data_IF_822995049262
#
_entry.id   IF_822995049262
#
_cell.length_a   1.000
_cell.length_b   1.000
_cell.length_c   1.000
_cell.angle_alpha   90.00
_cell.angle_beta   90.00
_cell.angle_gamma   90.00
#
_symmetry.space_group_name_H-M   'P 1'
#
loop_
_entity.id
_entity.type
_entity.pdbx_description
1 polymer ?
#
# COMPACT_ATOMS: atom_id res chain seq x y z
N UNK A 1 -22.72 13.34 -12.43
CA UNK A 1 -22.55 12.11 -12.82
C UNK A 1 -21.53 11.51 -12.06
N UNK A 2 -21.77 9.90 -11.76
CA UNK A 2 -20.54 9.09 -11.45
C UNK A 2 -19.44 9.28 -12.03
N UNK A 3 -18.73 8.29 -11.42
CA UNK A 3 -17.01 7.62 -12.00
C UNK A 3 -17.22 7.13 -13.58
N UNK A 4 -16.33 6.96 -14.04
CA UNK A 4 -16.67 6.38 -15.14
C UNK A 4 -16.86 4.90 -15.35
N UNK A 5 -17.73 4.55 -16.02
CA UNK A 5 -18.44 2.71 -15.81
C UNK A 5 -17.75 1.91 -15.61
N UNK A 6 -15.90 1.73 -15.93
CA UNK A 6 -15.29 0.96 -15.61
C UNK A 6 -14.13 1.10 -14.37
N UNK A 7 -14.80 2.10 -13.83
CA UNK A 7 -14.04 2.51 -12.96
C UNK A 7 -14.21 1.59 -11.21
N UNK A 8 -13.19 0.87 -10.82
CA UNK A 8 -12.88 -0.27 -10.17
C UNK A 8 -13.22 0.06 -8.45
N UNK A 9 -14.36 -0.02 -7.73
CA UNK A 9 -14.28 -0.14 -6.65
C UNK A 9 -14.02 -1.42 -5.76
N UNK A 10 -12.94 -0.89 -4.85
CA UNK A 10 -12.44 -2.00 -4.28
C UNK A 10 -12.07 -2.04 -2.66
N UNK A 11 -11.57 -2.48 -1.78
CA UNK A 11 -11.32 -2.33 -0.59
C UNK A 11 -9.61 -3.73 -0.58
N UNK A 12 -8.71 -2.97 0.13
CA UNK A 12 -7.81 -3.54 0.94
C UNK A 12 -7.08 -4.70 2.15
N UNK A 13 -6.97 -5.09 1.67
CA UNK A 13 -5.44 -5.85 3.15
C UNK A 13 -4.32 -6.61 3.06
N UNK A 14 -3.50 -6.65 3.66
CA UNK A 14 -2.70 -7.41 3.79
C UNK A 14 -2.12 -8.73 4.24
N UNK A 15 -1.32 -9.99 4.12
CA UNK A 15 -1.34 -10.98 4.79
C UNK A 15 -0.73 -10.93 6.25
N UNK A 16 -0.09 -10.46 6.50
CA UNK A 16 0.13 -10.46 8.03
C UNK A 16 -0.69 -10.04 8.86
N UNK A 17 -1.63 -8.54 8.09
CA UNK A 17 -2.31 -7.92 9.00
C UNK A 17 -3.92 -8.57 9.48
N UNK A 18 -4.09 -9.39 8.72
CA UNK A 18 -5.27 -10.23 8.62
C UNK A 18 -5.12 -12.01 8.75
N UNK A 19 -4.02 -12.40 8.26
CA UNK A 19 -4.31 -13.84 8.01
C UNK A 19 -4.41 -14.75 9.22
N UNK A 20 -2.96 -14.66 10.09
CA UNK A 20 -3.10 -15.14 11.11
C UNK A 20 -2.47 -16.49 10.77
N UNK A 21 -2.84 -17.70 11.44
CA UNK A 21 -2.03 -18.77 10.99
C UNK A 21 -0.60 -19.40 10.89
N UNK A 22 0.14 -18.38 11.97
CA UNK A 22 1.53 -18.00 11.62
C UNK A 22 2.53 -19.38 11.73
N UNK A 23 1.87 -20.54 12.09
CA UNK A 23 2.27 -21.30 12.63
C UNK A 23 1.83 -22.93 11.63
N UNK A 24 1.39 -22.57 11.09
CA UNK A 24 0.38 -23.53 10.41
C UNK A 24 0.98 -23.50 8.72
N UNK A 25 0.08 -24.85 7.96
CA UNK A 25 -0.20 -24.99 6.77
C UNK A 25 1.63 -24.81 6.42
N UNK A 26 2.55 -24.97 7.18
CA UNK A 26 4.08 -25.15 6.74
C UNK A 26 4.66 -23.70 6.45
N UNK A 27 3.81 -22.55 6.64
CA UNK A 27 4.37 -21.27 6.51
C UNK A 27 5.33 -21.02 6.97
N UNK A 28 6.48 -20.65 6.82
CA UNK A 28 8.15 -19.99 7.10
C UNK A 28 7.65 -18.84 8.43
N UNK A 29 8.68 -18.73 8.95
CA UNK A 29 8.75 -17.14 9.53
C UNK A 29 9.40 -16.09 8.43
N UNK A 30 8.46 -15.23 8.93
CA UNK A 30 9.37 -13.74 8.40
C UNK A 30 9.43 -12.83 9.43
N UNK A 31 10.51 -11.68 9.29
CA UNK A 31 10.61 -10.53 10.17
C UNK A 31 9.64 -9.78 10.96
N UNK A 32 8.20 -9.77 10.54
CA UNK A 32 7.19 -9.31 11.34
C UNK A 32 6.93 -10.28 12.40
N UNK A 33 7.12 -11.96 12.32
CA UNK A 33 7.01 -13.08 13.39
C UNK A 33 7.92 -12.36 14.62
N UNK A 34 9.45 -12.42 13.78
CA UNK A 34 10.52 -12.10 14.57
C UNK A 34 10.37 -10.81 15.61
N UNK A 35 10.07 -9.72 14.74
CA UNK A 35 9.95 -8.92 15.60
C UNK A 35 8.96 -8.18 16.96
N UNK A 36 7.82 -8.99 16.47
CA UNK A 36 6.14 -8.73 17.65
C UNK A 36 6.93 -10.16 18.60
N UNK A 37 7.73 -10.82 18.56
CA UNK A 37 7.97 -11.51 20.27
C UNK A 37 8.80 -11.03 20.90
N UNK A 38 9.43 -9.59 20.36
CA UNK A 38 10.38 -8.65 21.14
C UNK A 38 9.27 -7.45 21.91
N UNK A 39 9.46 -7.38 23.31
CA UNK A 39 8.71 -7.15 24.03
C UNK A 39 9.08 -5.59 23.93
N UNK A 40 8.16 -4.74 23.72
CA UNK A 40 7.92 -3.11 24.03
C UNK A 40 8.29 -2.95 22.06
N UNK A 41 7.89 -3.49 20.83
CA UNK A 41 8.28 -3.26 19.49
C UNK A 41 6.88 -3.21 19.11
N UNK A 42 5.67 -3.30 19.38
CA UNK A 42 4.03 -3.50 19.45
C UNK A 42 3.39 -2.57 20.46
N UNK A 43 3.18 -2.10 20.36
CA UNK A 43 1.81 -1.83 21.35
C UNK A 43 1.16 -2.48 22.01
N UNK A 44 1.04 -2.61 23.79
CA UNK A 44 0.60 -4.06 24.36
C UNK A 44 1.57 -5.26 23.91
N UNK A 45 2.32 -5.19 23.44
CA UNK A 45 2.89 -6.23 23.03
C UNK A 45 2.05 -7.20 21.91
N UNK A 46 0.91 -6.92 21.04
CA UNK A 46 0.29 -7.41 20.20
C UNK A 46 0.95 -8.07 19.21
N UNK A 47 0.63 -9.21 18.76
CA UNK A 47 1.20 -9.93 17.50
C UNK A 47 0.00 -9.93 16.15
N UNK A 48 0.55 -10.80 15.02
CA UNK A 48 -0.47 -10.73 14.04
C UNK A 48 -0.31 -12.55 13.96
N UNK A 49 0.30 -13.09 14.89
CA UNK A 49 -0.29 -14.52 15.12
C UNK A 49 -1.68 -15.46 14.65
N UNK A 50 -2.62 -14.48 14.87
CA UNK A 50 -3.92 -14.88 14.95
C UNK A 50 -4.38 -13.98 14.02
N UNK A 51 -4.16 -12.24 14.27
CA UNK A 51 -4.78 -10.83 13.53
C UNK A 51 -6.20 -11.68 13.39
N UNK A 52 -6.94 -11.61 12.29
CA UNK A 52 -8.57 -11.48 11.84
C UNK A 52 -8.55 -13.14 11.74
N UNK A 53 -7.94 -14.11 11.98
CA UNK A 53 -7.68 -15.43 11.37
C UNK A 53 -8.54 -15.72 9.83
N UNK A 54 -7.83 -14.91 9.32
CA UNK A 54 -8.33 -14.74 7.91
C UNK A 54 -8.61 -16.59 6.74
N UNK A 55 -7.49 -16.62 7.74
CA UNK A 55 -7.10 -17.97 6.88
C UNK A 55 -7.79 -18.68 6.99
N UNK A 56 -8.24 -19.31 8.20
CA UNK A 56 -9.73 -20.05 8.19
C UNK A 56 -11.01 -19.55 8.00
N UNK A 57 -11.23 -18.27 7.65
CA UNK A 57 -12.28 -17.60 7.83
C UNK A 57 -12.78 -17.09 6.28
N UNK A 58 -11.79 -17.16 5.03
CA UNK A 58 -11.80 -16.13 3.99
C UNK A 58 -13.38 -16.15 3.30
N UNK A 59 -13.89 -17.64 3.91
CA UNK A 59 -15.05 -17.80 2.69
C UNK A 59 -16.43 -17.01 3.61
N UNK A 60 -15.81 -16.91 5.18
CA UNK A 60 -17.04 -16.04 5.71
C UNK A 60 -16.90 -14.36 5.37
N UNK A 61 -15.47 -13.96 5.23
CA UNK A 61 -14.95 -12.44 5.04
C UNK A 61 -15.93 -12.23 3.61
N UNK A 62 -15.21 -13.07 2.32
CA UNK A 62 -15.62 -12.80 1.30
C UNK A 62 -17.19 -12.71 0.75
N UNK A 63 -17.84 -13.65 1.93
CA UNK A 63 -19.73 -13.44 1.68
C UNK A 63 -20.01 -11.75 2.05
N UNK A 64 -18.51 -11.40 3.04
CA UNK A 64 -19.32 -9.80 3.65
C UNK A 64 -18.71 -8.86 2.52
N UNK A 65 -17.97 -9.05 2.17
CA UNK A 65 -17.38 -8.12 0.79
C UNK A 65 -18.33 -8.53 -0.33
N UNK A 66 -18.77 -9.37 -0.47
CA UNK A 66 -20.21 -9.82 -1.43
C UNK A 66 -21.39 -8.59 -1.14
N UNK A 67 -21.61 -9.11 0.51
CA UNK A 67 -22.81 -8.15 0.92
C UNK A 67 -22.89 -6.53 1.06
N UNK A 68 -21.61 -6.36 0.90
CA UNK A 68 -20.93 -4.49 0.84
C UNK A 68 -20.93 -4.18 -0.28
N UNK A 69 -21.16 -5.35 -1.43
CA UNK A 69 -21.08 -4.58 -3.10
C UNK A 69 -19.78 -4.73 -3.36
N UNK A 70 -18.79 -4.87 -2.36
CA UNK A 70 -16.87 -5.08 -3.48
C UNK A 70 -17.02 -5.62 -4.68
N UNK A 71 -16.43 -5.20 -5.67
CA UNK A 71 -16.17 -5.07 -7.17
C UNK A 71 -14.96 -6.07 -7.10
N UNK A 72 -13.91 -5.70 -6.20
CA UNK A 72 -12.93 -6.03 -6.27
C UNK A 72 -12.01 -6.04 -5.13
N UNK A 73 -11.27 -6.65 -4.74
CA UNK A 73 -10.66 -7.01 -3.38
C UNK A 73 -8.68 -7.00 -3.87
N UNK A 74 -8.47 -6.16 -3.36
CA UNK A 74 -6.62 -6.34 -2.87
C UNK A 74 -6.19 -7.01 -1.76
N UNK A 75 -5.05 -7.85 -2.10
CA UNK A 75 -4.88 -7.96 -1.00
C UNK A 75 -3.04 -8.46 -1.57
N UNK A 76 -2.36 -9.46 -0.08
CA UNK A 76 -0.88 -9.66 -0.80
C UNK A 76 -0.63 -10.86 -0.42
N UNK A 77 -0.06 -12.05 -0.69
CA UNK A 77 0.62 -12.85 -0.95
C UNK A 77 1.80 -12.91 0.36
N UNK A 78 1.49 -13.61 1.17
CA UNK A 78 2.56 -13.92 1.94
C UNK A 78 3.70 -14.61 1.99
N UNK A 79 5.14 -14.08 1.28
CA UNK A 79 6.05 -14.90 0.62
C UNK A 79 6.46 -15.42 1.51
N UNK A 80 6.46 -16.09 2.73
CA UNK A 80 6.80 -17.12 3.46
C UNK A 80 6.22 -18.24 3.69
N UNK A 81 4.24 -17.70 3.55
CA UNK A 81 3.75 -19.07 3.31
C UNK A 81 3.42 -20.03 1.90
N UNK A 82 4.51 -18.95 0.67
CA UNK A 82 4.44 -19.44 -0.29
C UNK A 82 5.32 -20.47 -0.72
N UNK A 83 6.48 -20.04 0.09
CA UNK A 83 7.82 -20.33 0.08
C UNK A 83 8.56 -20.14 1.16
N UNK A 84 8.49 -21.07 1.98
CA UNK A 84 8.83 -20.92 3.81
C UNK A 84 10.35 -20.23 3.88
N UNK A 85 11.40 -20.68 3.46
CA UNK A 85 12.77 -19.93 3.64
C UNK A 85 12.72 -18.57 2.68
N UNK A 86 12.13 -18.26 1.82
CA UNK A 86 11.71 -17.69 1.00
C UNK A 86 12.81 -17.79 -0.38
N UNK A 87 13.05 -19.00 -0.69
CA UNK A 87 13.86 -19.34 -1.90
C UNK A 87 13.69 -21.13 -1.97
N UNK A 88 14.09 -21.61 -2.94
CA UNK A 88 14.36 -23.27 -2.75
C UNK A 88 12.73 -23.58 -3.14
N UNK A 89 12.15 -24.66 -1.51
CA UNK A 89 11.17 -25.50 -1.92
C UNK A 89 10.03 -24.38 -1.77
N UNK A 90 8.79 -24.84 -2.62
CA UNK A 90 7.48 -24.11 -2.62
C UNK A 90 6.79 -24.81 -1.23
N UNK A 91 6.14 -24.66 -0.59
CA UNK A 91 4.87 -25.08 0.27
C UNK A 91 3.36 -24.93 -0.41
N UNK A 92 3.09 -25.95 -1.10
CA UNK A 92 1.85 -26.58 -1.60
C UNK A 92 0.78 -25.73 -0.82
N UNK A 93 0.65 -26.23 0.44
CA UNK A 93 -0.57 -25.91 1.41
C UNK A 93 -0.98 -24.25 1.57
N UNK A 94 0.39 -23.39 1.19
CA UNK A 94 0.32 -21.96 1.02
C UNK A 94 -0.47 -21.70 0.03
N UNK A 95 0.20 -22.54 -1.37
CA UNK A 95 -0.55 -22.35 -2.53
C UNK A 95 -1.96 -22.88 -3.20
N UNK A 96 -2.64 -23.71 -1.72
CA UNK A 96 -3.88 -24.35 -2.17
C UNK A 96 -4.60 -23.14 -1.13
N UNK A 97 -4.22 -22.52 -0.17
CA UNK A 97 -4.85 -22.00 0.65
C UNK A 97 -5.15 -20.42 -0.37
N UNK A 98 -4.30 -19.78 -1.15
CA UNK A 98 -4.33 -18.97 -1.78
C UNK A 98 -5.47 -19.12 -3.19
N UNK A 99 -5.21 -20.59 -3.97
CA UNK A 99 -6.32 -20.46 -4.65
C UNK A 99 -7.61 -20.77 -4.22
N UNK A 100 -7.81 -21.42 -3.17
CA UNK A 100 -9.08 -21.84 -2.60
C UNK A 100 -9.58 -20.06 -2.60
N UNK A 101 -8.21 -18.77 -1.68
CA UNK A 101 -9.16 -17.85 -1.52
C UNK A 101 -9.64 -16.78 -3.56
N UNK A 102 -8.57 -17.32 -4.14
CA UNK A 102 -9.22 -16.38 -5.73
C UNK A 102 -10.52 -17.45 -6.34
N UNK A 103 -10.52 -18.46 -6.01
CA UNK A 103 -11.89 -19.38 -6.58
C UNK A 103 -12.90 -19.08 -5.88
N UNK A 104 -12.79 -18.42 -4.13
CA UNK A 104 -13.93 -18.02 -3.53
C UNK A 104 -14.20 -16.86 -4.20
N UNK A 105 -13.53 -15.41 -4.40
CA UNK A 105 -13.62 -14.18 -5.16
C UNK A 105 -14.40 -14.51 -5.97
N UNK A 106 -14.17 -14.77 -7.09
CA UNK A 106 -14.65 -15.27 -8.44
C UNK A 106 -15.67 -15.77 -8.51
N UNK A 107 -15.85 -16.74 -7.42
CA UNK A 107 -17.76 -17.16 -7.44
C UNK A 107 -18.11 -16.29 -6.76
N UNK A 108 -18.13 -15.26 -6.40
CA UNK A 108 -18.92 -14.28 -5.74
C UNK A 108 -18.17 -12.93 -6.88
N UNK A 109 -17.72 -12.87 -7.71
CA UNK A 109 -18.09 -11.83 -8.55
C UNK A 109 -17.28 -10.73 -8.09
N UNK A 110 -16.21 -11.11 -7.29
CA UNK A 110 -15.15 -10.17 -6.62
C UNK A 110 -13.74 -10.00 -7.75
N UNK A 111 -13.37 -9.28 -8.31
CA UNK A 111 -12.32 -9.44 -8.58
C UNK A 111 -10.67 -9.16 -7.72
N UNK A 112 -9.99 -10.27 -8.06
CA UNK A 112 -8.84 -10.33 -7.08
C UNK A 112 -7.98 -9.41 -7.81
N UNK A 113 -6.71 -8.55 -6.95
CA UNK A 113 -5.88 -7.58 -7.07
C UNK A 113 -4.67 -8.06 -6.02
N UNK A 114 -3.44 -8.87 -6.79
CA UNK A 114 -2.78 -9.36 -5.94
C UNK A 114 -1.35 -8.44 -5.51
N UNK A 115 -1.29 -8.02 -4.31
CA UNK A 115 0.08 -7.34 -4.21
C UNK A 115 1.25 -8.06 -3.98
N UNK A 116 2.43 -8.31 -4.99
CA UNK A 116 3.27 -10.03 -4.04
C UNK A 116 4.52 -8.97 -2.84
N UNK A 117 4.62 -8.07 -2.51
CA UNK A 117 5.16 -7.66 -1.53
C UNK A 117 4.56 -6.47 -0.35
N UNK A 118 4.12 -7.34 0.65
CA UNK A 118 3.76 -6.31 1.94
C UNK A 118 4.13 -6.17 3.04
N UNK A 119 5.57 -6.51 3.37
CA UNK A 119 6.89 -6.26 4.32
C UNK A 119 6.81 -7.69 5.07
N UNK A 120 6.08 -8.65 4.31
CA UNK A 120 6.69 -9.72 4.97
C UNK A 120 7.70 -10.76 4.30
N UNK A 121 9.09 -10.47 4.81
CA UNK A 121 10.04 -10.36 4.29
C UNK A 121 10.70 -12.02 5.18
N UNK A 122 10.54 -12.93 3.92
CA UNK A 122 11.07 -14.51 4.71
C UNK A 122 12.40 -14.28 5.68
N UNK A 123 12.43 -14.75 6.52
CA UNK A 123 13.45 -14.55 7.62
C UNK A 123 14.60 -15.52 7.37
N UNK A 124 14.43 -16.28 6.65
CA UNK A 124 15.91 -16.90 6.10
C UNK A 124 16.36 -15.92 5.07
N UNK A 125 15.82 -15.22 4.34
CA UNK A 125 16.42 -13.86 3.48
C UNK A 125 16.87 -13.21 4.28
N UNK A 126 16.42 -12.52 5.12
CA UNK A 126 16.64 -11.68 6.44
C UNK A 126 17.99 -11.91 6.71
N UNK A 127 18.31 -13.21 7.52
CA UNK A 127 19.58 -13.84 7.69
C UNK A 127 20.71 -14.05 6.87
N UNK A 128 20.37 -13.92 5.45
CA UNK A 128 20.85 -13.79 4.87
C UNK A 128 21.53 -12.20 4.25
N UNK A 129 21.41 -11.16 4.83
CA UNK A 129 21.77 -10.40 4.73
C UNK A 129 20.32 -8.87 3.92
N UNK A 130 18.71 -9.88 3.80
CA UNK A 130 17.98 -9.52 3.40
C UNK A 130 17.82 -8.32 2.27
N UNK A 131 17.45 -7.07 2.37
CA UNK A 131 17.17 -6.06 1.08
C UNK A 131 18.85 -5.91 0.91
N UNK A 132 19.81 -5.75 1.69
CA UNK A 132 20.97 -5.63 1.74
C UNK A 132 21.98 -6.79 0.33
N UNK A 133 21.24 -7.73 0.55
CA UNK A 133 22.21 -8.71 -0.27
C UNK A 133 21.55 -8.43 -1.79
N UNK A 134 22.39 -8.52 -3.08
CA UNK A 134 21.68 -8.53 -4.37
C UNK A 134 21.17 -9.45 -4.72
N UNK A 135 21.47 -10.31 -4.39
CA UNK A 135 20.68 -11.78 -4.43
C UNK A 135 19.83 -11.80 -4.35
N UNK A 136 18.52 -10.94 -3.40
CA UNK A 136 17.22 -10.65 -3.23
C UNK A 136 16.39 -10.27 -4.57
N UNK A 137 17.03 -9.85 -5.60
CA UNK A 137 16.04 -9.52 -6.86
C UNK A 137 16.15 -10.99 -7.30
N UNK A 138 16.47 -12.03 -7.07
CA UNK A 138 16.75 -13.07 -7.77
C UNK A 138 15.59 -14.17 -7.26
N UNK A 139 15.19 -13.80 -5.87
CA UNK A 139 14.60 -14.47 -4.88
C UNK A 139 13.93 -14.00 -5.10
N UNK A 140 13.54 -12.53 -5.11
CA UNK A 140 11.73 -11.89 -5.29
C UNK A 140 11.56 -12.10 -6.91
N UNK A 141 12.59 -12.55 -7.34
CA UNK A 141 12.13 -12.31 -8.93
C UNK A 141 11.47 -14.38 -9.09
N UNK A 142 11.68 -15.19 -8.51
CA UNK A 142 11.87 -16.29 -8.28
C UNK A 142 10.14 -16.75 -8.29
N UNK A 143 10.18 -15.73 -6.63
CA UNK A 143 8.98 -15.54 -6.28
C UNK A 143 7.90 -15.28 -7.44
N UNK A 144 7.93 -14.33 -7.72
CA UNK A 144 7.09 -13.51 -8.91
C UNK A 144 7.04 -14.35 -9.49
N UNK A 145 7.56 -15.07 -10.22
CA UNK A 145 7.81 -16.45 -11.44
C UNK A 145 6.52 -17.40 -11.04
N UNK A 146 6.57 -18.18 -9.19
CA UNK A 146 5.81 -18.86 -8.93
C UNK A 146 4.26 -18.23 -8.70
N UNK A 147 4.40 -16.88 -8.18
CA UNK A 147 3.22 -16.63 -8.58
C UNK A 147 1.95 -16.64 -9.71
N UNK A 148 2.99 -16.10 -10.41
CA UNK A 148 2.78 -15.59 -12.44
C UNK A 148 2.30 -17.77 -12.70
N UNK A 149 2.65 -18.43 -12.51
CA UNK A 149 2.90 -20.04 -12.61
C UNK A 149 1.49 -20.07 -12.27
N UNK A 150 1.33 -19.96 -11.10
CA UNK A 150 0.11 -20.54 -9.89
C UNK A 150 -1.37 -19.56 -10.31
N UNK A 151 -1.49 -18.81 -10.63
CA UNK A 151 -2.57 -17.59 -10.25
C UNK A 151 -3.02 -16.91 -11.45
N UNK A 152 -2.02 -16.80 -12.37
CA UNK A 152 -2.10 -15.89 -13.74
C UNK A 152 -3.05 -16.52 -14.50
N UNK A 153 -3.73 -17.60 -14.11
CA UNK A 153 -5.09 -17.91 -14.68
C UNK A 153 -6.47 -17.55 -15.23
N UNK A 154 -6.13 -16.93 -13.81
CA UNK A 154 -7.23 -16.90 -12.94
C UNK A 154 -7.19 -14.99 -12.48
N UNK A 155 -6.03 -14.66 -12.14
CA UNK A 155 -5.97 -12.95 -11.51
C UNK A 155 -4.91 -12.55 -13.05
N UNK A 156 -5.82 -11.41 -13.62
CA UNK A 156 -5.05 -10.35 -14.28
C UNK A 156 -3.95 -9.27 -13.62
N UNK A 157 -4.49 -8.62 -12.40
CA UNK A 157 -3.90 -7.73 -11.86
C UNK A 157 -3.01 -7.74 -10.57
N UNK A 158 -1.71 -7.13 -10.64
CA UNK A 158 -0.75 -7.67 -10.19
C UNK A 158 -0.13 -5.82 -9.71
N UNK A 159 0.62 -5.90 -8.38
CA UNK A 159 1.25 -4.60 -7.70
C UNK A 159 2.61 -5.23 -7.50
N UNK A 160 3.56 -5.16 -7.56
CA UNK A 160 4.50 -5.91 -6.97
C UNK A 160 5.20 -5.52 -5.81
N UNK A 161 5.29 -3.93 -5.38
CA UNK A 161 5.74 -3.63 -4.36
C UNK A 161 4.72 -2.48 -3.50
N UNK A 162 4.65 -2.87 -2.35
CA UNK A 162 3.74 -1.74 -1.20
C UNK A 162 4.59 -1.19 -0.64
N UNK A 163 4.47 0.33 -0.96
CA UNK A 163 5.13 1.17 -0.06
C UNK A 163 7.04 1.12 0.51
N UNK A 164 7.52 1.04 -0.39
CA UNK A 164 8.82 0.63 -0.38
C UNK A 164 9.91 1.95 0.67
N UNK A 165 8.82 2.87 0.86
CA UNK A 165 9.52 4.15 1.77
C UNK A 165 9.45 3.66 3.48
N UNK A 166 8.36 2.81 3.24
CA UNK A 166 7.87 2.53 4.70
C UNK A 166 8.73 1.13 5.43
N UNK A 167 8.84 0.30 4.18
CA UNK A 167 9.60 -0.85 4.79
C UNK A 167 11.19 -0.79 4.85
N UNK A 168 11.78 -0.07 3.67
CA UNK A 168 13.26 0.56 3.94
C UNK A 168 13.52 1.78 5.29
N UNK A 169 12.67 2.88 5.40
CA UNK A 169 12.83 3.69 6.33
C UNK A 169 11.92 3.54 7.74
N UNK A 170 10.59 3.19 7.73
CA UNK A 170 10.51 2.54 8.59
C UNK A 170 10.81 1.36 9.68
N UNK A 171 11.64 0.46 8.56
CA UNK A 171 12.79 -0.77 9.03
C UNK A 171 13.59 -0.40 9.22
N UNK A 172 14.12 0.14 8.60
CA UNK A 172 16.07 0.16 8.92
C UNK A 172 16.48 1.76 9.24
N UNK A 173 15.99 2.89 8.61
CA UNK A 173 16.31 4.13 9.20
C UNK A 173 15.71 4.53 10.55
N UNK A 174 14.50 4.36 10.77
CA UNK A 174 14.06 4.95 12.12
C UNK A 174 13.97 3.47 13.14
N UNK A 175 14.00 2.71 12.54
CA UNK A 175 13.36 0.86 13.81
C UNK A 175 12.28 1.31 14.50
N UNK A 176 10.93 1.89 13.48
CA UNK A 176 9.61 1.60 14.22
C UNK A 176 9.42 0.34 13.43
N UNK A 177 9.73 -0.62 12.33
CA UNK A 177 8.74 -1.33 11.81
C UNK A 177 9.65 -2.61 11.83
N UNK A 178 9.33 -4.00 11.64
CA UNK A 178 10.51 -4.89 11.31
C UNK A 178 11.37 -4.68 10.14
N UNK A 179 11.96 -4.73 10.09
CA UNK A 179 12.82 -5.73 11.44
C UNK A 179 13.60 -4.87 12.86
N UNK A 180 13.26 -3.51 12.72
CA UNK A 180 13.51 -2.56 13.87
C UNK A 180 14.92 -1.97 14.17
N UNK A 181 15.15 -2.44 12.78
CA UNK A 181 17.43 -1.47 12.82
C UNK A 181 17.06 -0.31 12.60
N UNK A 182 18.13 0.42 12.68
CA UNK A 182 19.10 1.10 12.05
C UNK A 182 20.93 1.37 12.01
N UNK A 183 20.43 1.69 10.57
CA UNK A 183 21.27 1.74 9.81
C UNK A 183 21.85 2.96 9.37
N UNK A 184 23.42 2.32 8.65
CA UNK A 184 23.87 3.82 8.01
C UNK A 184 22.92 4.64 6.93
N UNK A 185 22.75 5.60 6.30
CA UNK A 185 22.15 5.97 5.29
C UNK A 185 22.64 5.34 4.03
N UNK A 186 23.91 5.12 3.54
CA UNK A 186 24.28 4.06 2.46
C UNK A 186 23.88 3.17 2.33
N UNK A 187 23.92 2.19 3.67
CA UNK A 187 22.68 1.06 4.09
C UNK A 187 21.27 0.81 3.18
N UNK A 188 20.76 2.32 3.47
CA UNK A 188 19.06 2.32 3.16
C UNK A 188 18.78 2.74 1.94
N UNK A 189 20.00 3.61 1.33
CA UNK A 189 20.09 3.40 -0.35
C UNK A 189 20.58 2.78 -0.83
N UNK A 190 21.44 1.67 -0.63
CA UNK A 190 21.44 -0.01 -1.17
C UNK A 190 20.41 -0.67 -0.88
N UNK A 191 19.99 -0.76 -0.10
CA UNK A 191 18.31 -1.55 0.31
C UNK A 191 17.43 -0.73 -0.60
N UNK A 192 16.96 0.39 -0.95
CA UNK A 192 16.63 0.96 -1.61
C UNK A 192 16.81 0.46 -3.52
N UNK A 193 17.81 0.28 -3.31
CA UNK A 193 17.95 0.36 -5.16
C UNK A 193 18.38 -0.90 -5.53
N UNK A 194 18.51 -2.15 -4.71
CA UNK A 194 17.86 -3.64 -4.68
C UNK A 194 16.34 -3.69 -4.73
N UNK A 195 15.94 -2.81 -3.44
CA UNK A 195 14.40 -3.53 -3.59
C UNK A 195 13.49 -2.72 -5.17
N UNK A 196 14.25 -1.56 -5.99
CA UNK A 196 13.53 -1.08 -6.75
C UNK A 196 13.97 -2.40 -8.27
N UNK A 197 15.55 -2.72 -7.97
CA UNK A 197 15.68 -3.58 -9.36
C UNK A 197 15.08 -5.12 -8.81
N UNK A 198 14.95 -5.26 -7.65
CA UNK A 198 14.05 -6.43 -7.34
C UNK A 198 12.24 -6.55 -8.06
N UNK A 199 11.65 -4.93 -7.84
CA UNK A 199 10.46 -4.52 -8.54
C UNK A 199 10.61 -4.92 -10.10
N UNK A 200 11.99 -4.22 -10.71
CA UNK A 200 11.74 -4.66 -12.43
C UNK A 200 11.85 -6.46 -12.96
N UNK A 201 12.72 -6.45 -11.88
CA UNK A 201 12.50 -8.43 -12.53
C UNK A 201 11.34 -9.22 -12.38
N UNK A 202 10.88 -8.35 -10.80
CA UNK A 202 9.23 -9.11 -10.50
C UNK A 202 8.42 -8.82 -12.00
N UNK A 203 8.62 -7.48 -12.83
CA UNK A 203 7.57 -7.29 -13.55
C UNK A 203 8.33 -7.68 -14.71
N UNK A 204 9.72 -8.59 -15.32
CA UNK A 204 9.69 -9.25 -16.50
C UNK A 204 9.25 -10.85 -15.88
N UNK A 205 9.60 -11.08 -14.78
CA UNK A 205 8.69 -12.60 -14.41
C UNK A 205 7.25 -12.62 -14.55
N UNK A 206 6.37 -11.81 -14.33
CA UNK A 206 5.32 -11.60 -14.67
C UNK A 206 4.79 -11.81 -15.73
N UNK A 207 5.45 -11.01 -16.69
CA UNK A 207 5.39 -10.67 -18.04
C UNK A 207 5.79 -12.05 -18.90
N UNK A 208 6.95 -12.87 -18.55
CA UNK A 208 7.36 -14.05 -19.32
C UNK A 208 6.78 -15.41 -18.35
N UNK A 209 6.05 -15.62 -17.94
CA UNK A 209 5.44 -16.69 -16.85
C UNK A 209 3.69 -16.73 -16.72
N UNK A 210 3.29 -15.33 -16.66
CA UNK A 210 1.69 -15.14 -16.64
C UNK A 210 1.00 -15.84 -18.07
N UNK A 211 0.33 -16.35 -17.92
CA UNK A 211 -0.73 -17.42 -18.72
C UNK A 211 -1.54 -16.73 -19.74
N UNK A 212 -1.83 -15.35 -19.35
CA UNK A 212 -2.46 -14.80 -19.73
C UNK A 212 -1.75 -12.91 -20.02
N UNK A 213 -2.26 -12.10 -20.65
CA UNK A 213 -1.80 -10.19 -20.35
C UNK A 213 -2.31 -10.03 -19.08
N UNK A 214 -1.14 -9.69 -18.54
CA UNK A 214 -1.11 -9.10 -17.00
C UNK A 214 -1.54 -7.35 -17.11
N UNK A 215 -2.26 -6.89 -15.91
CA UNK A 215 -1.92 -5.68 -15.53
C UNK A 215 -1.06 -5.81 -14.53
N UNK A 216 0.04 -5.39 -14.44
CA UNK A 216 1.46 -4.92 -13.45
C UNK A 216 1.52 -3.48 -13.02
N UNK A 217 1.24 -3.48 -12.03
CA UNK A 217 1.28 -1.96 -11.38
C UNK A 217 2.10 -1.96 -10.23
N UNK A 218 2.81 -0.70 -9.36
CA UNK A 218 3.36 -1.03 -8.35
C UNK A 218 3.09 0.35 -7.38
N UNK A 219 3.02 0.21 -6.42
CA UNK A 219 2.12 0.95 -5.60
C UNK A 219 2.79 1.64 -3.98
N UNK A 220 3.61 2.61 -4.41
CA UNK A 220 4.35 3.70 -3.18
C UNK A 220 3.32 4.62 -2.41
N UNK A 221 4.06 5.28 -1.79
CA UNK A 221 2.99 5.96 -0.80
C UNK A 221 4.01 7.24 -0.79
N UNK A 222 2.84 8.21 0.04
CA UNK A 222 3.84 9.74 -0.02
C UNK A 222 2.21 10.60 0.65
N UNK A 223 2.95 11.55 1.66
CA UNK A 223 1.83 12.62 2.17
C UNK A 223 1.99 13.36 0.97
N UNK A 224 1.04 13.71 0.11
CA UNK A 224 0.60 14.60 -0.81
C UNK A 224 0.87 16.27 -0.32
N UNK A 225 0.75 17.04 -2.07
CA UNK A 225 1.00 18.30 -2.23
C UNK A 225 -0.24 18.86 -2.28
N UNK A 226 -0.79 19.67 -1.88
CA UNK A 226 -2.19 20.39 -1.95
C UNK A 226 -1.84 22.37 -2.16
N UNK A 227 -2.08 23.22 -3.42
CA UNK A 227 -2.06 24.07 -3.20
C UNK A 227 -3.15 25.33 -2.28
N UNK A 228 -2.43 26.19 -1.32
CA UNK A 228 -3.78 26.69 -0.44
C UNK A 228 -4.75 27.70 -1.43
N UNK A 229 -4.76 28.19 -2.74
CA UNK A 229 -5.48 28.58 -3.42
C UNK A 229 -5.35 28.04 -4.96
N UNK A 230 -6.30 27.50 -5.80
CA UNK A 230 -6.33 27.61 -7.01
C UNK A 230 -5.75 28.74 -8.15
N UNK A 231 -4.96 29.48 -7.73
CA UNK A 231 -3.72 30.66 -8.19
C UNK A 231 -2.81 29.53 -9.11
N UNK A 232 -2.05 29.91 -10.09
CA UNK A 232 -1.10 29.31 -10.51
C UNK A 232 0.20 29.38 -9.94
N UNK A 233 0.25 30.36 -9.46
CA UNK A 233 1.67 30.25 -8.17
C UNK A 233 1.30 29.40 -7.31
N UNK A 234 0.37 28.92 -6.72
CA UNK A 234 0.16 27.94 -5.95
C UNK A 234 0.16 26.42 -6.44
N UNK A 235 -0.01 26.19 -7.13
CA UNK A 235 -0.64 25.15 -7.81
C UNK A 235 0.80 24.23 -7.97
N UNK A 236 1.38 25.69 -8.96
CA UNK A 236 2.99 25.62 -9.18
C UNK A 236 4.41 25.28 -7.89
N UNK A 237 3.81 25.60 -7.05
CA UNK A 237 4.78 25.48 -5.51
C UNK A 237 4.42 24.42 -5.27
N UNK A 238 3.14 23.70 -5.68
CA UNK A 238 2.61 22.59 -4.89
C UNK A 238 2.90 21.44 -5.25
N UNK A 239 3.26 21.51 -7.07
CA UNK A 239 3.72 20.48 -7.57
C UNK A 239 5.42 20.72 -7.35
N UNK A 240 6.04 21.79 -7.39
CA UNK A 240 7.10 21.82 -7.25
C UNK A 240 7.95 21.28 -5.68
N UNK A 241 6.90 21.28 -4.59
CA UNK A 241 7.30 20.69 -3.70
C UNK A 241 7.07 19.15 -3.36
N UNK A 242 5.80 18.84 -3.73
CA UNK A 242 5.66 17.32 -3.99
C UNK A 242 6.85 16.83 -4.79
N UNK A 243 7.41 17.21 -5.61
CA UNK A 243 8.68 16.65 -6.36
C UNK A 243 10.09 16.97 -6.11
N UNK A 244 10.26 17.33 -5.13
CA UNK A 244 11.78 18.38 -4.52
C UNK A 244 12.06 17.09 -3.38
N UNK A 245 13.34 17.23 -3.30
CA UNK A 245 14.02 16.22 -2.46
C UNK A 245 13.50 17.11 -1.03
N UNK A 246 13.62 15.86 -0.08
CA UNK A 246 13.43 16.70 1.71
C UNK A 246 14.76 17.45 1.90
N UNK A 247 14.63 18.40 3.02
CA UNK A 247 15.46 18.90 3.22
C UNK A 247 16.71 18.04 4.14
N UNK A 248 15.67 17.19 5.15
CA UNK A 248 16.84 16.52 5.79
C UNK A 248 17.08 15.07 5.28
N UNK A 249 18.03 14.55 5.30
CA UNK A 249 18.62 13.52 4.85
C UNK A 249 18.10 12.60 5.47
N UNK A 250 17.70 11.95 6.56
CA UNK A 250 17.07 11.59 7.52
C UNK A 250 15.53 11.01 7.22
N UNK A 251 14.53 12.37 6.27
CA UNK A 251 13.12 11.69 5.38
C UNK A 251 13.34 11.63 4.20
N UNK A 252 14.98 11.40 3.72
CA UNK A 252 14.73 11.08 1.86
C UNK A 252 14.10 9.90 1.41
N UNK A 253 13.57 8.58 2.48
CA UNK A 253 12.38 7.89 2.25
C UNK A 253 11.01 8.37 1.38
N UNK A 254 11.31 9.20 1.90
CA UNK A 254 9.70 10.46 1.55
C UNK A 254 9.42 10.97 0.31
N UNK A 255 10.83 11.08 -0.35
CA UNK A 255 11.11 11.68 -1.48
C UNK A 255 10.08 11.19 -2.54
N UNK A 256 9.07 11.40 -3.49
CA UNK A 256 8.28 10.76 -4.38
C UNK A 256 8.75 10.61 -5.62
N UNK A 257 9.58 11.68 -5.80
CA UNK A 257 9.96 11.30 -7.36
C UNK A 257 11.72 9.97 -7.18
N UNK A 258 11.92 9.79 -5.93
CA UNK A 258 13.26 9.16 -5.49
C UNK A 258 12.54 7.81 -6.02
N UNK A 259 11.68 7.92 -5.75
CA UNK A 259 10.55 6.08 -5.94
C UNK A 259 9.95 5.89 -7.18
N UNK A 260 9.90 6.75 -7.83
CA UNK A 260 8.92 7.05 -9.06
C UNK A 260 9.30 7.38 -10.46
N UNK A 261 10.46 8.28 -10.14
CA UNK A 261 10.87 8.97 -11.49
C UNK A 261 11.60 7.30 -11.84
N UNK A 262 12.76 6.37 -11.45
CA UNK A 262 13.61 5.53 -11.96
C UNK A 262 12.46 4.19 -12.69
N UNK A 263 11.32 4.35 -11.67
CA UNK A 263 10.37 3.52 -12.80
C UNK A 263 9.40 3.47 -13.80
N UNK A 264 9.27 5.07 -13.92
CA UNK A 264 8.52 5.71 -14.48
C UNK A 264 9.27 5.95 -15.71
N UNK A 265 10.03 6.66 -15.30
CA UNK A 265 11.06 7.69 -16.39
C UNK A 265 12.50 6.84 -16.62
N UNK A 266 12.42 6.18 -15.86
CA UNK A 266 13.94 5.51 -16.35
C UNK A 266 15.56 6.09 -15.67
N UNK A 267 15.54 7.23 -14.71
CA UNK A 267 16.20 7.57 -14.00
C UNK A 267 15.83 8.00 -13.18
N UNK A 268 16.76 8.13 -11.64
CA UNK A 268 16.53 8.45 -10.45
C UNK A 268 16.81 10.41 -11.16
N UNK A 269 16.15 11.32 -9.92
CA UNK A 269 16.11 12.49 -9.97
C UNK A 269 17.43 13.18 -9.82
N UNK A 270 17.96 13.88 -10.67
CA UNK A 270 19.24 14.71 -10.57
C UNK A 270 19.35 15.10 -9.53
N UNK A 271 18.56 16.04 -9.08
CA UNK A 271 18.45 16.98 -7.50
C UNK A 271 19.27 15.64 -6.42
N UNK A 272 18.24 14.51 -6.38
CA UNK A 272 18.48 13.50 -5.68
C UNK A 272 19.86 12.97 -5.87
N UNK A 273 20.13 12.39 -6.81
CA UNK A 273 21.47 11.88 -7.54
C UNK A 273 22.65 12.85 -6.50
N UNK A 274 22.45 14.11 -7.13
CA UNK A 274 23.69 15.27 -6.08
C UNK A 274 23.65 15.43 -4.86
N UNK A 275 22.71 15.20 -4.62
CA UNK A 275 22.41 15.66 -2.99
C UNK A 275 22.49 14.58 -1.64
N UNK A 276 22.48 13.35 -2.90
CA UNK A 276 22.74 12.05 -1.93
C UNK A 276 23.93 11.07 -2.26
N UNK A 277 24.73 11.97 -3.19
CA UNK A 277 26.04 11.12 -3.87
C UNK A 277 26.81 10.59 -2.67
N UNK A 278 27.35 10.98 -1.61
CA UNK A 278 28.22 10.53 -0.66
C UNK A 278 27.62 9.01 -0.54
N UNK A 279 26.20 8.86 -0.17
CA UNK A 279 25.18 7.83 0.21
C UNK A 279 24.80 6.53 -0.74
N UNK A 280 25.20 6.73 -2.12
CA UNK A 280 24.59 5.87 -3.49
C UNK A 280 25.40 4.81 -3.03
N UNK A 281 24.80 3.59 -3.66
CA UNK A 281 25.29 2.99 -4.54
C UNK A 281 26.02 2.65 -5.80
N UNK A 282 26.70 2.10 -6.25
CA UNK A 282 27.18 1.99 -7.86
C UNK A 282 25.56 1.40 -8.35
N UNK A 283 25.53 2.44 -9.34
CA UNK A 283 23.93 2.64 -10.08
C UNK A 283 24.83 2.39 -11.53
N UNK A 284 24.20 1.37 -12.52
CA UNK A 284 23.94 0.89 -13.72
C UNK A 284 23.02 1.38 -14.88
N UNK A 285 23.65 1.36 -15.98
CA UNK A 285 22.79 1.59 -16.79
C UNK A 285 22.07 -0.05 -17.16
N UNK A 286 22.42 -0.76 -16.33
CA UNK A 286 21.86 -2.33 -16.62
C UNK A 286 20.55 -2.24 -15.64
N UNK A 287 21.12 -1.80 -14.17
CA UNK A 287 20.13 -1.44 -13.07
C UNK A 287 18.93 -0.60 -13.49
N UNK A 288 19.06 0.64 -14.61
CA UNK A 288 18.17 1.46 -15.05
C UNK A 288 17.17 0.76 -15.70
N UNK A 289 17.69 0.02 -16.75
CA UNK A 289 16.73 -0.65 -17.56
C UNK A 289 16.03 -1.52 -16.70
N UNK A 290 16.23 -2.46 -16.09
CA UNK A 290 15.55 -3.16 -15.14
C UNK A 290 14.54 -2.62 -14.06
N UNK A 291 14.75 -1.48 -13.58
CA UNK A 291 13.66 -0.75 -12.42
C UNK A 291 12.87 -0.43 -13.29
N UNK A 292 13.40 -0.02 -14.55
CA UNK A 292 11.94 0.55 -15.69
C UNK A 292 11.58 -0.47 -16.47
N UNK A 293 11.31 -1.59 -15.60
CA UNK A 293 10.77 -2.50 -16.59
C UNK A 293 9.03 -1.86 -17.29
N UNK A 294 8.49 -1.88 -18.13
CA UNK A 294 7.30 -1.21 -18.35
C UNK A 294 6.35 -1.41 -17.50
N UNK A 295 5.30 -0.81 -16.68
CA UNK A 295 4.34 -1.52 -15.87
C UNK A 295 2.60 -0.82 -16.76
N UNK A 296 1.99 -1.02 -16.14
CA UNK A 296 0.47 -1.10 -17.05
C UNK A 296 -0.55 0.73 -16.49
N UNK A 297 0.17 0.50 -15.00
CA UNK A 297 -1.00 1.36 -13.76
C UNK A 297 0.23 1.75 -12.96
N UNK A 298 -0.12 2.97 -12.57
CA UNK A 298 -0.08 3.22 -11.05
C UNK A 298 -0.77 2.95 -10.25
N UNK A 299 -0.06 2.64 -8.99
CA UNK A 299 -0.88 2.57 -7.93
C UNK A 299 0.06 3.56 -7.09
N UNK A 300 -1.16 4.26 -6.25
CA UNK A 300 -0.70 5.42 -4.89
C UNK A 300 -1.63 5.19 -3.74
N UNK A 301 -0.84 5.05 -2.57
CA UNK A 301 -1.52 4.57 -1.21
C UNK A 301 -1.27 6.36 -0.89
N UNK A 302 -2.84 6.50 -0.79
CA UNK A 302 -2.49 8.29 -0.26
C UNK A 302 -3.72 8.66 0.31
N UNK A 303 -3.45 8.74 1.81
CA UNK A 303 -3.89 9.37 3.11
C UNK A 303 -4.48 10.83 3.56
N UNK A 304 -3.20 11.87 3.31
CA UNK A 304 -3.20 12.78 3.88
C UNK A 304 -2.05 13.65 2.76
N UNK A 305 -2.26 15.14 3.17
CA UNK A 305 -1.37 16.00 2.45
C UNK A 305 -0.86 17.14 3.16
N UNK A 306 -0.51 18.08 2.47
CA UNK A 306 0.39 19.32 3.06
C UNK A 306 -0.03 20.55 1.98
N UNK A 307 -0.66 21.45 2.99
CA UNK A 307 -0.63 23.18 1.93
C UNK A 307 0.27 23.43 1.88
N UNK A 308 0.20 24.65 0.97
CA UNK A 308 1.59 24.74 0.00
C UNK A 308 1.03 26.05 -0.68
N UNK A 309 1.65 26.85 -0.53
CA UNK A 309 1.89 28.07 -1.03
C UNK A 309 2.89 28.59 -1.51
N UNK A 310 3.31 29.81 -2.81
CA UNK A 310 3.79 30.49 -2.68
C UNK A 310 4.58 31.83 -2.38
N UNK A 311 5.62 31.51 -1.66
CA UNK A 311 5.89 32.18 -0.84
C UNK A 311 6.64 33.71 -1.43
N UNK A 312 6.70 34.30 -0.06
CA UNK A 312 7.08 36.00 -0.68
C UNK A 312 8.42 36.31 -1.39
N UNK A 313 9.32 35.54 -0.60
CA UNK A 313 10.51 35.01 -1.44
C UNK A 313 10.43 34.05 -2.97
N UNK A 314 9.24 33.95 -3.26
CA UNK A 314 9.35 33.35 -4.77
C UNK A 314 9.44 31.27 -4.49
N UNK A 315 9.58 30.96 -3.36
CA UNK A 315 9.86 29.66 -3.01
C UNK A 315 8.74 28.67 -2.39
N UNK A 316 8.24 27.62 -2.76
CA UNK A 316 6.70 27.06 -1.98
C UNK A 316 7.15 27.49 -0.26
N UNK A 317 6.28 27.27 0.10
CA UNK A 317 6.16 26.83 1.75
C UNK A 317 5.21 26.66 1.86
N UNK A 318 5.31 25.61 3.20
CA UNK A 318 4.05 24.87 4.02
C UNK A 318 3.65 25.77 5.29
N UNK A 319 1.68 25.66 4.25
CA UNK A 319 1.55 26.33 5.22
C UNK A 319 0.64 25.97 6.22
N UNK A 320 1.37 26.56 7.22
CA UNK A 320 0.80 25.68 9.07
C UNK A 320 -0.67 25.90 9.01
N UNK A 321 -0.78 24.28 9.88
CA UNK A 321 -1.96 24.03 9.96
C UNK A 321 -2.45 25.15 11.74
N UNK A 322 -3.70 25.76 11.35
CA UNK A 322 -4.16 25.85 12.87
C UNK A 322 -4.44 25.06 13.70
N UNK A 323 -4.62 25.49 15.07
CA UNK A 323 -4.24 25.33 16.39
C UNK A 323 -5.87 24.38 15.87
N UNK A 324 -6.01 23.00 16.85
CA UNK A 324 -7.09 22.00 16.58
C UNK A 324 -7.55 21.52 14.94
N UNK A 325 -6.10 21.94 14.18
CA UNK A 325 -6.50 20.76 12.99
C UNK A 325 -7.30 19.83 13.05
N UNK A 326 -7.96 19.13 11.90
CA UNK A 326 -8.34 18.28 12.22
C UNK A 326 -7.81 16.80 12.25
N UNK A 327 -8.00 15.70 12.79
CA UNK A 327 -6.89 14.46 12.85
C UNK A 327 -7.95 13.69 12.75
N UNK A 328 -6.91 12.27 12.65
CA UNK A 328 -7.78 10.93 12.45
C UNK A 328 -6.61 10.36 13.87
N UNK A 329 -7.07 8.86 13.99
CA UNK A 329 -7.34 8.61 15.64
C UNK A 329 -5.82 8.33 15.53
N UNK A 330 -4.79 7.71 14.90
CA UNK A 330 -3.50 7.16 15.08
C UNK A 330 -3.05 8.81 14.56
N UNK A 331 -3.62 10.24 14.50
CA UNK A 331 -2.71 11.24 14.44
C UNK A 331 -2.64 12.08 13.20
N UNK A 332 -3.17 11.19 11.89
CA UNK A 332 -2.71 11.82 10.69
C UNK A 332 -4.02 13.12 10.34
N UNK A 333 -3.22 14.14 9.41
CA UNK A 333 -3.97 15.31 9.32
C UNK A 333 -5.39 14.99 8.14
N UNK A 334 -6.73 15.38 8.56
CA UNK A 334 -8.01 15.01 7.46
C UNK A 334 -7.92 16.39 6.41
N UNK A 335 -7.37 15.65 5.12
CA UNK A 335 -6.99 16.74 4.22
C UNK A 335 -7.60 16.07 2.97
N UNK A 336 -9.23 15.93 2.71
CA UNK A 336 -9.41 15.42 1.47
C UNK A 336 -8.90 15.75 -0.17
N UNK A 337 -8.01 17.10 0.11
CA UNK A 337 -7.94 17.58 -1.46
C UNK A 337 -6.38 16.81 -2.21
N UNK A 338 -6.24 16.25 -1.02
CA UNK A 338 -4.81 15.22 -1.06
C UNK A 338 -5.25 14.13 -2.36
N UNK A 339 -6.91 13.56 -2.53
CA UNK A 339 -7.45 13.19 -3.73
C UNK A 339 -7.58 13.81 -4.52
N UNK A 340 -7.67 14.97 -4.98
CA UNK A 340 -7.25 15.67 -6.10
C UNK A 340 -6.41 15.80 -6.83
N UNK A 341 -5.53 16.55 -5.76
CA UNK A 341 -4.20 17.12 -6.18
C UNK A 341 -3.15 16.20 -6.73
N UNK A 342 -3.14 14.98 -5.59
CA UNK A 342 -1.96 13.95 -5.51
C UNK A 342 -2.26 13.11 -7.00
N UNK A 343 -2.90 12.89 -7.09
CA UNK A 343 -3.65 11.65 -8.20
C UNK A 343 -3.44 13.21 -9.61
N UNK A 344 -3.94 13.89 -9.39
CA UNK A 344 -3.64 15.09 -10.58
C UNK A 344 -1.81 15.22 -11.09
N UNK A 345 -1.14 15.62 -9.78
CA UNK A 345 0.28 16.03 -10.01
C UNK A 345 1.34 14.98 -10.69
N UNK A 346 0.95 13.34 -9.89
CA UNK A 346 1.23 12.03 -10.36
C UNK A 346 0.81 11.66 -12.06
N UNK A 347 -0.14 12.10 -12.80
CA UNK A 347 -0.75 11.52 -13.76
C UNK A 347 0.07 12.80 -14.86
N UNK A 348 0.05 14.10 -14.44
CA UNK A 348 0.46 15.02 -15.38
C UNK A 348 2.02 14.69 -15.36
N UNK A 349 2.82 14.27 -14.41
CA UNK A 349 4.64 13.88 -14.99
C UNK A 349 4.61 12.50 -15.29
N UNK A 350 3.69 11.69 -15.24
CA UNK A 350 4.30 10.17 -15.62
C UNK A 350 3.41 9.50 -16.96
N UNK A 351 2.14 10.12 -16.80
CA UNK A 351 1.33 9.53 -17.77
C UNK A 351 0.84 8.20 -17.92
N UNK A 352 0.68 7.90 -16.63
CA UNK A 352 0.23 6.64 -16.40
C UNK A 352 -1.08 5.90 -15.52
N UNK A 353 -2.14 5.11 -16.11
CA UNK A 353 -3.13 5.72 -15.31
C UNK A 353 -3.19 5.12 -13.85
N UNK A 354 -3.65 5.74 -13.19
CA UNK A 354 -3.59 6.07 -11.63
C UNK A 354 -5.13 5.04 -11.14
N UNK A 355 -4.29 3.91 -10.27
CA UNK A 355 -5.26 3.61 -9.15
C UNK A 355 -4.98 4.09 -7.51
N UNK A 356 -6.39 4.61 -6.50
CA UNK A 356 -5.71 4.72 -5.93
C UNK A 356 -6.01 3.25 -4.85
N UNK A 357 -5.02 3.02 -4.45
CA UNK A 357 -4.19 1.39 -3.93
C UNK A 357 -4.48 1.41 -2.53
N UNK A 358 -4.69 2.66 -1.79
CA UNK A 358 -5.09 2.56 -0.45
C UNK A 358 -5.47 4.05 -0.15
N UNK A 359 -6.51 4.71 0.68
CA UNK A 359 -7.04 5.68 1.30
C UNK A 359 -8.02 5.13 2.36
N UNK A 360 -8.26 5.70 3.62
CA UNK A 360 -8.79 5.50 4.63
C UNK A 360 -8.24 6.19 6.04
N UNK A 361 -9.51 5.90 7.18
CA UNK A 361 -9.23 6.63 8.20
C UNK A 361 -9.54 5.41 9.36
N UNK A 362 -7.99 5.60 10.28
CA UNK A 362 -8.15 5.49 11.89
C UNK A 362 -9.54 5.87 12.19
N UNK A 363 -10.07 5.09 13.34
CA UNK A 363 -11.52 5.79 14.03
C UNK A 363 -11.11 4.89 15.59
N UNK A 364 -11.89 5.26 16.33
CA UNK A 364 -12.31 4.18 17.81
C UNK A 364 -13.32 4.34 17.83
N UNK A 365 -13.64 3.13 17.15
CA UNK A 365 -14.44 2.13 16.66
C UNK A 365 -15.11 1.14 18.23
N UNK A 366 -16.23 0.94 18.22
CA UNK A 366 -16.82 0.69 19.46
C UNK A 366 -18.13 0.02 19.11
N UNK A 367 -18.82 -1.17 19.68
CA UNK A 367 -19.64 -1.94 19.52
C UNK A 367 -20.70 -1.79 20.39
N UNK A 368 -21.84 -0.77 20.16
CA UNK A 368 -22.68 0.00 20.60
C UNK A 368 -23.67 -0.65 21.07
N UNK A 369 -24.64 -0.09 22.11
CA UNK A 369 -25.74 -0.32 22.87
C UNK A 369 -26.77 -1.56 21.80
N UNK A 370 -26.90 -1.76 20.79
CA UNK A 370 -27.72 -2.10 19.57
C UNK A 370 -26.95 -3.14 18.83
N UNK A 371 -25.64 -3.19 19.77
CA UNK A 371 -25.02 -4.08 18.98
C UNK A 371 -24.49 -3.70 17.45
N UNK A 372 -25.24 -2.46 17.33
CA UNK A 372 -24.04 -2.46 15.68
C UNK A 372 -23.07 -1.48 16.03
N UNK A 373 -21.91 -0.65 15.00
CA UNK A 373 -20.75 -0.38 15.56
C UNK A 373 -21.00 1.25 13.97
N UNK A 374 -21.43 1.87 14.75
CA UNK A 374 -21.53 3.68 14.24
C UNK A 374 -20.06 4.40 14.29
N UNK A 375 -20.11 4.14 13.22
CA UNK A 375 -18.96 5.25 12.54
C UNK A 375 -19.06 6.20 11.41
N UNK A 376 -19.49 7.53 11.74
CA UNK A 376 -20.13 8.64 11.16
C UNK A 376 -19.19 9.28 10.74
N UNK A 377 -18.04 9.82 11.25
CA UNK A 377 -16.89 10.01 11.01
C UNK A 377 -15.71 9.45 9.86
N UNK A 378 -16.01 7.52 9.56
CA UNK A 378 -15.61 7.69 8.50
C UNK A 378 -16.64 7.51 7.53
N UNK A 379 -17.69 7.91 7.91
CA UNK A 379 -18.77 8.29 6.39
C UNK A 379 -18.47 9.34 5.58
N UNK A 380 -18.10 10.21 6.73
CA UNK A 380 -17.76 12.13 6.63
C UNK A 380 -16.84 11.90 5.22
N UNK A 381 -15.30 11.16 6.27
CA UNK A 381 -13.68 11.17 5.70
C UNK A 381 -14.14 10.91 4.68
N UNK A 382 -14.66 9.56 4.33
CA UNK A 382 -14.94 8.69 2.73
C UNK A 382 -15.50 9.85 2.13
N UNK A 383 -16.70 10.69 2.44
CA UNK A 383 -17.43 11.24 1.25
C UNK A 383 -17.03 12.72 0.74
N UNK A 384 -16.18 13.07 1.67
CA UNK A 384 -14.70 14.28 1.96
C UNK A 384 -14.02 13.82 0.89
N UNK A 385 -13.39 12.45 0.86
CA UNK A 385 -12.24 12.17 -0.06
C UNK A 385 -12.47 11.47 -1.45
N UNK A 386 -13.85 10.90 -1.54
CA UNK A 386 -14.46 10.20 -2.83
C UNK A 386 -14.94 11.67 -4.10
N UNK A 387 -15.13 12.88 -2.59
CA UNK A 387 -15.51 14.28 -3.78
C UNK A 387 -14.38 14.98 -4.40
N UNK A 388 -13.44 14.79 -4.06
CA UNK A 388 -11.93 15.00 -4.23
C UNK A 388 -11.21 14.41 -5.19
N UNK A 389 -11.67 12.79 -5.15
CA UNK A 389 -11.25 12.08 -6.37
C UNK A 389 -11.74 12.10 -7.61
N UNK A 390 -13.45 12.41 -7.49
CA UNK A 390 -14.30 12.34 -8.63
C UNK A 390 -13.68 13.42 -9.29
N UNK A 391 -13.56 14.52 -8.58
CA UNK A 391 -13.15 16.30 -9.56
C UNK A 391 -11.73 15.46 -10.32
N UNK A 392 -10.53 14.90 -9.46
CA UNK A 392 -9.94 14.21 -10.37
C UNK A 392 -9.89 13.04 -11.53
N UNK A 393 -11.25 12.19 -11.15
CA UNK A 393 -11.69 11.67 -12.26
C UNK A 393 -12.05 11.85 -13.35
N UNK A 394 -12.36 13.06 -13.88
CA UNK A 394 -13.21 14.01 -14.31
C UNK A 394 -11.99 14.75 -15.72
N UNK A 395 -10.43 15.01 -14.93
CA UNK A 395 -9.75 14.99 -15.59
C UNK A 395 -8.25 14.26 -16.37
N UNK A 396 -8.14 13.36 -15.56
CA UNK A 396 -7.25 11.85 -15.59
C UNK A 396 -7.81 10.78 -15.95
N UNK A 397 -7.21 9.81 -16.21
CA UNK A 397 -6.86 8.24 -16.34
C UNK A 397 -7.10 7.79 -15.30
N UNK A 398 -8.41 7.39 -14.26
CA UNK A 398 -8.35 7.45 -12.53
C UNK A 398 -9.27 5.79 -12.90
N UNK A 399 -8.46 4.63 -12.37
CA UNK A 399 -8.85 3.71 -13.52
C UNK A 399 -9.81 2.73 -11.95
N UNK A 400 -9.76 3.51 -10.88
CA UNK A 400 -10.17 2.71 -9.22
C UNK A 400 -9.62 3.26 -7.81
N UNK A 401 -10.09 2.88 -7.09
CA UNK A 401 -10.46 2.75 -5.39
C UNK A 401 -10.44 1.83 -4.72
N UNK A 402 -9.40 1.44 -4.00
CA UNK A 402 -9.53 0.98 -2.80
C UNK A 402 -9.24 1.05 -1.58
N UNK A 403 -10.81 1.03 -0.41
CA UNK A 403 -10.75 1.58 0.58
C UNK A 403 -9.46 0.48 1.68
N UNK A 404 -8.65 1.24 1.97
CA UNK A 404 -8.10 0.85 3.74
C UNK A 404 -8.67 1.20 4.72
N UNK A 405 -8.93 -0.44 5.63
CA UNK A 405 -8.85 -1.17 5.14
C UNK A 405 -10.32 -2.02 5.21
N UNK A 406 -10.56 -3.40 4.36
CA UNK A 406 -11.43 -4.17 4.30
C UNK A 406 -12.13 -4.19 6.07
N UNK A 407 -11.60 -4.37 6.68
CA UNK A 407 -12.05 -5.08 8.28
C UNK A 407 -10.76 -4.99 8.84
N UNK A 408 -10.78 -3.96 10.06
CA UNK A 408 -10.15 -4.00 11.41
C UNK A 408 -8.62 -4.91 11.51
N UNK A 409 -7.86 -4.23 11.26
CA UNK A 409 -6.46 -5.54 11.48
C UNK A 409 -5.35 -5.22 12.26
N UNK A 410 -4.39 -5.76 12.34
CA UNK A 410 -3.22 -5.29 12.95
C UNK A 410 -2.58 -4.20 12.53
N UNK A 411 -2.44 -2.95 12.71
CA UNK A 411 -1.56 -2.19 12.81
C UNK A 411 -0.47 -1.78 12.73
N UNK A 412 0.70 -2.96 12.48
CA UNK A 412 1.91 -2.37 12.59
C UNK A 412 2.47 -2.53 14.08
N UNK A 413 3.27 -1.55 13.78
CA UNK A 413 3.76 -1.51 15.37
C UNK A 413 2.44 -0.74 16.27
N UNK A 414 1.59 -0.21 15.84
CA UNK A 414 0.12 0.36 16.48
C UNK A 414 -0.77 -1.27 16.95
N UNK A 415 -0.41 -2.32 16.99
CA UNK A 415 -0.89 -3.40 16.78
C UNK A 415 -2.75 -3.67 16.81
N UNK A 416 -3.39 -3.77 17.51
CA UNK A 416 -4.57 -3.53 17.42
C UNK A 416 -5.53 -2.23 18.05
N UNK A 417 -4.75 -1.23 18.13
CA UNK A 417 -5.10 0.05 18.84
C UNK A 417 -5.86 0.72 17.58
N UNK A 418 -5.72 0.94 16.38
CA UNK A 418 -6.12 1.35 15.43
C UNK A 418 -7.02 0.65 14.75
N UNK A 419 -8.14 1.20 14.10
CA UNK A 419 -9.05 0.62 12.98
C UNK A 419 -9.44 1.21 12.11
N UNK A 420 -9.19 0.64 10.72
CA UNK A 420 -9.41 1.29 9.71
C UNK A 420 -10.66 0.37 8.67
N UNK A 421 -11.23 -0.43 9.34
CA UNK A 421 -12.39 -1.63 8.24
C UNK A 421 -13.50 -0.90 7.83
N UNK A 422 -13.89 -0.61 6.95
CA UNK A 422 -15.33 -0.91 6.73
C UNK A 422 -16.19 -1.72 7.91
N UNK A 423 -15.28 -3.32 8.31
CA UNK A 423 -15.84 -4.53 8.88
C UNK A 423 -15.49 -4.45 10.56
N UNK A 424 -16.15 -4.20 11.47
CA UNK A 424 -15.37 -4.46 12.99
C UNK A 424 -14.95 -5.89 13.04
N UNK A 425 -13.86 -5.91 13.69
CA UNK A 425 -13.59 -7.27 14.21
C UNK A 425 -13.44 -7.44 15.84
N UNK A 426 -13.93 -8.52 16.38
CA UNK A 426 -14.26 -8.59 17.42
C UNK A 426 -12.61 -9.45 17.64
N UNK A 427 -11.66 -9.11 18.51
CA UNK A 427 -10.26 -10.01 18.26
C UNK A 427 -10.15 -11.06 19.01
N UNK A 428 -10.99 -10.64 20.30
CA UNK A 428 -11.64 -12.31 21.44
C UNK A 428 -12.08 -13.29 20.80
N UNK A 429 -13.21 -12.76 20.01
CA UNK A 429 -14.33 -14.26 19.37
C UNK A 429 -14.02 -14.19 17.91
N UNK A 430 -13.52 -13.67 17.45
CA UNK A 430 -13.05 -13.25 15.81
C UNK A 430 -14.49 -12.93 15.09
N UNK A 431 -15.56 -12.48 15.58
CA UNK A 431 -16.81 -12.34 15.57
C UNK A 431 -16.77 -10.78 13.93
N UNK A 432 -17.46 -10.56 13.30
CA UNK A 432 -17.28 -9.46 12.38
C UNK A 432 -18.82 -8.97 12.37
N UNK A 433 -18.23 -7.51 12.67
CA UNK A 433 -19.81 -6.72 12.47
C UNK A 433 -19.55 -5.56 11.21
N UNK A 434 -20.72 -5.77 10.39
CA UNK A 434 -20.25 -4.72 8.89
C UNK A 434 -20.92 -3.46 10.29
N UNK A 435 -19.84 -2.32 9.72
CA UNK A 435 -20.18 -0.87 10.35
C UNK A 435 -20.68 -0.37 9.27
N UNK A 436 -21.88 0.81 10.07
CA UNK A 436 -22.43 2.35 9.26
C UNK A 436 -21.74 2.63 7.67
N UNK A 437 -20.23 2.50 8.12
CA UNK A 437 -19.71 2.87 6.62
C UNK A 437 -19.60 1.91 5.85
N UNK A 438 -19.52 0.66 6.19
CA UNK A 438 -19.50 -0.17 5.53
C UNK A 438 -21.11 -0.65 4.20
N UNK A 439 -22.32 -0.51 5.23
CA UNK A 439 -23.01 -0.12 4.47
C UNK A 439 -23.49 1.27 3.30
N UNK A 440 -22.78 2.37 3.95
CA UNK A 440 -22.48 3.41 3.07
C UNK A 440 -22.21 3.30 1.95
N UNK A 441 -20.13 2.69 2.24
CA UNK A 441 -20.08 2.03 1.12
C UNK A 441 -20.50 1.26 -0.06
N UNK A 442 -21.10 0.52 0.73
CA UNK A 442 -22.08 -0.58 -0.52
C UNK A 442 -22.84 0.40 -1.46
N UNK A 443 -23.86 1.69 -0.72
CA UNK A 443 -24.64 2.44 -1.46
C UNK A 443 -23.96 3.38 -2.66
N UNK A 444 -22.90 3.59 -1.76
CA UNK A 444 -22.13 4.96 -2.63
C UNK A 444 -21.94 3.71 -4.08
N UNK A 445 -21.41 2.38 -3.71
CA UNK A 445 -20.25 1.46 -5.04
C UNK A 445 -21.71 1.72 -6.15
N UNK A 446 -23.02 1.14 -5.67
CA UNK A 446 -24.65 0.58 -6.21
C UNK A 446 -24.67 2.07 -7.39
N UNK A 447 -24.42 3.38 -6.98
CA UNK A 447 -24.75 4.33 -7.40
C UNK A 447 -23.81 4.81 -7.92
N UNK A 448 -22.15 4.50 -8.52
CA UNK A 448 -21.14 4.74 -9.12
C UNK A 448 -20.79 5.88 -8.29
N UNK A 449 -20.65 6.77 -7.26
CA UNK A 449 -20.72 7.58 -6.64
C UNK A 449 -21.44 8.93 -7.42
N UNK A 450 -22.40 9.02 -7.69
CA UNK A 450 -23.44 9.80 -8.44
C UNK A 450 -23.80 10.75 -7.32
N UNK A 451 -24.24 10.24 -5.85
CA UNK A 451 -24.63 10.65 -5.07
C UNK A 451 -23.62 11.72 -3.59
N UNK A 452 -22.29 11.63 -4.54
CA UNK A 452 -21.18 12.50 -3.53
C UNK A 452 -21.23 13.88 -3.90
#
# INVERSE_FOLDING_TARGET
MGFGKEFVWGAATSAYQIEGAALEGGKGKHIWDVYTENPGRVFDNHTGKVACDHYHRFREDVKLMKSIGLKAYRFSIDWSRVIPEGFGKVNEEGIVFYNQLIDTLLENEIEPYITLYHWELPYEIYKRGGWMNPQIVEWFGAYAKLVAERFSDRVTNYFTLNEPQCFVGLGFLTGEHAPGLKVPLQDTFEMAHNAMKAHGRAVQMLRQYGKQPLCVGYAPTCSMCYPETEKTEDIEAARQMLFSMQEDDQNWTWNVAWWSDPVLLGHYPEEGLKRYEKYLPKITEEDMKLIAEPIDVYGQNIYNGRCIRMGKDGKPEEVKRYEGFPRTAIGWPVTPECLYWGPKFLYERYGKPVYITENGISCHDVVSLDGKVHDPNRIDFLARYLHELKRAADEIDLRGYFQWSLMDNFEWSKGYSERFGLIYVDYQTQERIVKDSGYWYRDMIQNNGENL
#
